data_IF_756987223787
#
_entry.id   IF_756987223787
#
_cell.length_a   1.000
_cell.length_b   1.000
_cell.length_c   1.000
_cell.angle_alpha   90.00
_cell.angle_beta   90.00
_cell.angle_gamma   90.00
#
_symmetry.space_group_name_H-M   'P 1'
#
loop_
_entity.id
_entity.type
_entity.pdbx_description
1 polymer ?
#
# COMPACT_ATOMS: atom_id res chain seq x y z
N UNK A 1 -10.59 -42.29 14.87
CA UNK A 1 -10.30 -40.53 14.93
C UNK A 1 -10.63 -39.72 16.08
N UNK A 2 -9.41 -39.85 16.75
CA UNK A 2 -9.24 -38.54 17.39
C UNK A 2 -7.60 -38.39 17.96
N UNK A 3 -6.90 -37.37 17.48
CA UNK A 3 -5.54 -36.90 17.13
C UNK A 3 -5.96 -35.45 16.53
N UNK A 4 -6.40 -34.39 16.11
CA UNK A 4 -5.93 -33.50 15.55
C UNK A 4 -5.72 -31.93 16.43
N UNK A 5 -6.63 -31.73 17.72
CA UNK A 5 -6.55 -30.58 18.58
C UNK A 5 -5.49 -30.57 19.27
N UNK A 6 -4.97 -31.45 19.49
CA UNK A 6 -3.39 -31.02 20.29
C UNK A 6 -2.00 -30.76 19.88
N UNK A 7 -1.87 -30.94 18.22
CA UNK A 7 -1.26 -30.00 17.61
C UNK A 7 -0.96 -28.68 17.29
N UNK A 8 -2.23 -28.21 17.03
CA UNK A 8 -2.70 -26.66 16.99
C UNK A 8 -2.48 -26.24 18.40
N UNK A 9 -2.73 -26.80 19.61
CA UNK A 9 -2.17 -25.65 20.94
C UNK A 9 -0.55 -25.48 20.94
N UNK A 10 0.32 -27.00 20.69
CA UNK A 10 1.41 -26.43 20.49
C UNK A 10 2.27 -25.05 19.79
N UNK A 11 2.09 -25.01 18.79
CA UNK A 11 1.85 -24.05 17.92
C UNK A 11 1.50 -22.68 18.01
N UNK A 12 0.76 -22.63 19.30
CA UNK A 12 0.42 -21.42 20.00
C UNK A 12 1.36 -20.30 21.18
N UNK A 13 2.04 -21.27 21.73
CA UNK A 13 3.03 -21.19 22.72
C UNK A 13 4.64 -21.17 22.62
N UNK A 14 4.79 -21.41 20.89
CA UNK A 14 5.80 -20.96 20.46
C UNK A 14 6.47 -19.55 20.00
N UNK A 15 6.04 -18.26 21.06
CA UNK A 15 6.57 -17.02 21.00
C UNK A 15 7.93 -16.88 21.80
N UNK A 16 8.24 -18.11 21.46
CA UNK A 16 10.02 -17.79 22.03
C UNK A 16 10.13 -16.08 21.92
N UNK A 17 10.31 -15.12 23.36
CA UNK A 17 10.57 -13.65 23.47
C UNK A 17 12.22 -14.04 23.39
N UNK A 18 12.91 -13.99 21.84
CA UNK A 18 14.07 -13.66 21.82
C UNK A 18 14.78 -12.12 22.40
N UNK A 19 15.21 -12.93 23.43
CA UNK A 19 16.08 -12.54 24.21
C UNK A 19 17.73 -12.27 23.62
N UNK A 20 17.79 -12.43 22.18
CA UNK A 20 18.91 -12.62 21.63
C UNK A 20 19.14 -10.83 21.02
N UNK A 21 20.42 -10.58 21.05
CA UNK A 21 20.88 -9.05 20.92
C UNK A 21 20.76 -9.10 19.28
N UNK A 22 20.40 -7.78 18.88
CA UNK A 22 20.42 -7.33 17.61
C UNK A 22 21.65 -7.61 17.20
N UNK A 23 21.84 -8.21 15.72
CA UNK A 23 22.68 -8.39 15.07
C UNK A 23 23.85 -7.34 14.85
N UNK A 24 23.43 -5.77 14.46
CA UNK A 24 23.89 -4.91 14.24
C UNK A 24 24.04 -4.13 15.25
N UNK A 25 23.73 -5.20 16.56
CA UNK A 25 24.39 -3.96 17.82
C UNK A 25 25.32 -4.95 18.86
N UNK A 26 25.76 -4.53 19.56
CA UNK A 26 26.65 -4.91 20.49
C UNK A 26 25.19 -4.67 22.30
N UNK A 27 25.59 -5.97 23.00
CA UNK A 27 24.85 -6.11 24.00
C UNK A 27 25.45 -6.43 25.16
N UNK A 28 25.47 -5.34 26.44
CA UNK A 28 26.47 -6.04 27.74
C UNK A 28 25.38 -5.54 28.92
N UNK A 29 24.82 -6.79 29.46
CA UNK A 29 23.53 -6.71 30.63
C UNK A 29 22.99 -6.44 30.28
N UNK A 30 22.26 -5.13 31.02
CA UNK A 30 21.29 -4.41 30.17
C UNK A 30 21.20 -3.05 29.03
N UNK A 31 22.46 -3.37 28.84
CA UNK A 31 23.14 -2.28 27.73
C UNK A 31 22.63 -2.88 26.48
N UNK A 32 22.40 -1.97 25.65
CA UNK A 32 21.99 -2.39 23.70
C UNK A 32 22.55 -0.90 22.98
N UNK A 33 24.15 -1.40 22.71
CA UNK A 33 25.10 -0.29 21.48
C UNK A 33 24.99 -0.48 20.23
N UNK A 34 24.06 -0.05 19.84
CA UNK A 34 23.44 0.64 18.14
C UNK A 34 24.31 1.63 17.54
N UNK A 35 24.88 2.49 18.65
CA UNK A 35 25.57 3.39 18.00
C UNK A 35 26.56 3.59 16.76
N UNK A 36 26.57 4.46 15.78
CA UNK A 36 27.34 4.56 14.64
C UNK A 36 27.87 3.61 14.11
N UNK A 37 26.56 2.82 13.22
CA UNK A 37 26.04 1.61 12.91
C UNK A 37 26.00 1.64 11.35
N UNK A 38 25.72 3.20 11.22
CA UNK A 38 25.04 3.39 9.76
C UNK A 38 24.05 2.92 9.46
N UNK A 39 22.93 2.85 10.53
CA UNK A 39 21.85 2.19 10.83
C UNK A 39 20.78 3.33 9.84
N UNK A 40 19.93 2.64 9.05
CA UNK A 40 18.85 3.39 8.94
C UNK A 40 17.53 2.75 9.48
N UNK A 41 16.14 3.50 9.31
CA UNK A 41 14.72 3.09 10.07
C UNK A 41 14.26 1.97 9.37
N UNK A 42 14.67 1.14 8.23
CA UNK A 42 14.62 0.09 7.86
C UNK A 42 14.89 -1.30 8.47
N UNK A 43 16.50 -1.23 8.78
CA UNK A 43 17.51 -2.04 9.64
C UNK A 43 17.64 -1.73 10.85
N UNK A 44 16.88 -1.02 11.37
CA UNK A 44 16.10 -1.75 13.15
C UNK A 44 15.42 -2.91 13.16
N UNK A 45 15.95 -3.24 14.44
CA UNK A 45 15.17 -4.74 14.91
C UNK A 45 13.76 -4.75 15.02
N UNK A 46 13.02 -5.57 14.61
CA UNK A 46 11.06 -4.96 14.95
C UNK A 46 11.08 -5.15 16.07
N UNK A 47 12.28 -5.92 17.43
CA UNK A 47 11.57 -5.53 18.90
C UNK A 47 13.55 -5.54 19.68
N UNK A 48 13.42 -4.60 20.34
CA UNK A 48 15.03 -4.61 21.68
C UNK A 48 14.38 -6.22 22.17
N UNK A 49 15.19 -6.46 23.29
CA UNK A 49 15.36 -6.77 24.17
C UNK A 49 14.58 -6.95 25.50
N UNK A 50 13.82 -7.63 26.22
CA UNK A 50 13.38 -7.24 27.03
C UNK A 50 14.02 -7.04 28.40
N UNK A 51 13.70 -5.87 29.55
CA UNK A 51 14.19 -5.49 30.70
C UNK A 51 15.82 -4.65 30.42
N UNK A 52 15.91 -4.33 28.73
CA UNK A 52 16.99 -3.34 28.44
C UNK A 52 16.83 -1.67 29.74
N UNK A 53 17.88 -1.41 30.00
CA UNK A 53 18.08 -0.26 30.93
C UNK A 53 18.55 1.01 30.11
N UNK A 54 19.85 0.90 28.65
CA UNK A 54 20.24 1.62 28.60
C UNK A 54 20.58 1.34 26.84
N UNK A 55 19.44 2.28 26.23
CA UNK A 55 19.79 1.83 24.65
C UNK A 55 20.27 2.93 23.64
N UNK A 56 21.21 3.00 22.59
CA UNK A 56 22.06 4.05 22.29
C UNK A 56 21.86 3.57 20.55
N UNK A 57 21.62 4.47 20.24
CA UNK A 57 21.24 4.48 18.71
C UNK A 57 21.77 5.98 17.94
N UNK A 58 22.57 6.47 18.71
CA UNK A 58 23.14 8.27 18.35
C UNK A 58 24.42 7.47 17.08
N UNK A 59 24.37 8.59 16.51
CA UNK A 59 25.31 9.07 15.19
C UNK A 59 25.32 7.71 14.13
N UNK A 60 23.75 7.81 13.35
CA UNK A 60 23.32 6.69 12.63
C UNK A 60 22.63 8.03 11.36
N UNK A 61 21.76 6.99 10.48
CA UNK A 61 21.05 7.36 9.96
C UNK A 61 19.53 7.26 9.58
N UNK A 62 18.95 7.11 11.10
CA UNK A 62 17.69 7.11 11.33
C UNK A 62 16.96 8.23 11.05
N UNK A 63 15.37 8.48 10.35
CA UNK A 63 15.08 9.44 10.17
C UNK A 63 13.94 9.44 10.36
N UNK A 64 12.94 8.29 11.18
CA UNK A 64 11.98 7.98 11.98
C UNK A 64 12.10 6.84 12.71
N UNK A 65 11.71 6.60 13.92
CA UNK A 65 11.14 4.92 14.27
C UNK A 65 10.28 4.26 14.24
N UNK A 66 10.15 3.21 13.69
CA UNK A 66 9.26 2.06 13.62
C UNK A 66 8.00 2.60 14.69
N UNK A 67 6.48 2.29 14.64
CA UNK A 67 5.97 2.51 15.55
C UNK A 67 5.61 1.50 16.45
N UNK A 68 5.86 2.10 18.03
CA UNK A 68 5.92 0.85 18.92
C UNK A 68 7.14 0.29 19.67
N UNK A 69 8.59 0.20 18.93
CA UNK A 69 9.51 -0.28 18.80
C UNK A 69 10.36 -0.14 20.22
N UNK A 70 9.73 1.67 20.68
CA UNK A 70 9.83 1.73 22.22
C UNK A 70 9.13 1.18 23.52
N UNK A 71 7.43 0.34 23.11
CA UNK A 71 6.74 0.61 23.80
C UNK A 71 6.85 -0.39 25.20
N UNK A 72 7.29 -1.76 24.53
CA UNK A 72 7.78 -2.72 25.43
C UNK A 72 8.94 -2.30 26.48
N UNK A 73 9.70 -1.03 26.38
CA UNK A 73 10.83 -1.03 26.89
C UNK A 73 10.11 -0.25 28.27
N UNK A 74 9.91 -1.06 29.51
CA UNK A 74 9.30 -0.54 30.36
C UNK A 74 10.34 0.03 31.04
N UNK A 75 11.35 -1.00 31.21
CA UNK A 75 12.83 -1.05 32.40
C UNK A 75 14.18 0.53 32.16
N UNK A 76 13.45 0.71 30.87
CA UNK A 76 14.01 1.80 29.87
C UNK A 76 14.45 3.03 30.62
N UNK A 77 16.06 3.75 30.76
CA UNK A 77 15.96 4.45 32.27
C UNK A 77 16.90 5.59 31.14
N UNK A 78 18.09 5.59 29.76
CA UNK A 78 18.71 5.88 28.81
C UNK A 78 18.45 5.60 27.80
N UNK A 79 18.76 6.94 27.10
CA UNK A 79 18.09 6.55 25.46
C UNK A 79 19.01 7.47 25.04
N UNK A 80 20.05 7.42 24.06
CA UNK A 80 20.61 8.54 22.82
C UNK A 80 20.08 8.20 21.65
N UNK A 81 19.73 9.66 21.01
CA UNK A 81 19.24 9.16 19.53
C UNK A 81 19.63 10.75 18.87
N UNK A 82 20.63 11.68 19.35
CA UNK A 82 21.36 12.80 18.47
C UNK A 82 22.25 12.13 17.55
N UNK A 83 22.36 12.94 16.77
CA UNK A 83 23.18 12.68 15.29
C UNK A 83 22.91 11.79 14.48
N UNK A 84 21.19 12.24 14.52
CA UNK A 84 20.70 11.35 13.25
C UNK A 84 19.92 12.37 12.68
N UNK A 85 19.58 11.72 10.85
CA UNK A 85 18.37 13.11 10.25
C UNK A 85 17.37 12.64 9.98
N UNK A 86 16.80 12.93 10.80
CA UNK A 86 15.50 13.24 11.87
C UNK A 86 14.27 13.87 10.44
N UNK A 87 13.73 13.23 10.20
CA UNK A 87 12.55 13.66 9.29
C UNK A 87 11.13 14.18 10.10
N UNK A 88 11.19 15.46 9.98
CA UNK A 88 10.18 15.89 10.58
C UNK A 88 8.53 15.82 10.03
N UNK A 89 7.95 14.84 9.49
CA UNK A 89 6.83 14.78 9.12
C UNK A 89 6.15 13.66 10.00
N UNK A 90 5.11 13.16 9.22
CA UNK A 90 4.07 12.04 9.71
C UNK A 90 5.11 10.66 10.64
N UNK A 91 5.76 10.34 9.89
CA UNK A 91 7.31 8.99 10.50
C UNK A 91 7.57 9.79 11.82
N UNK A 92 7.65 10.89 12.44
CA UNK A 92 8.01 11.33 13.54
C UNK A 92 7.14 11.74 14.53
N UNK A 93 5.53 11.03 14.19
CA UNK A 93 4.56 11.47 15.18
C UNK A 93 4.97 10.42 16.84
N UNK A 94 5.27 9.30 16.10
CA UNK A 94 5.60 8.43 17.07
C UNK A 94 6.54 8.40 18.21
N UNK A 95 7.66 9.04 17.30
CA UNK A 95 8.85 9.18 18.25
C UNK A 95 9.03 10.42 19.37
N UNK A 96 8.00 11.80 18.66
CA UNK A 96 7.41 12.72 19.51
C UNK A 96 6.69 12.50 20.47
N UNK A 97 5.54 11.60 20.43
CA UNK A 97 4.05 10.66 21.59
C UNK A 97 4.67 10.38 22.38
N UNK A 98 6.55 9.38 22.10
CA UNK A 98 7.37 9.06 23.00
C UNK A 98 8.15 9.67 23.98
N UNK A 99 8.43 10.77 23.51
CA UNK A 99 9.58 11.71 23.88
C UNK A 99 8.40 12.90 25.15
N UNK A 100 7.41 13.43 24.34
CA UNK A 100 6.61 14.08 25.49
C UNK A 100 6.20 13.17 26.89
N UNK A 101 6.09 11.67 26.99
CA UNK A 101 5.73 11.24 27.84
C UNK A 101 6.99 10.85 28.61
N UNK A 102 8.46 11.18 28.14
CA UNK A 102 9.42 11.64 29.24
C UNK A 102 9.21 12.64 30.15
N UNK A 103 10.23 12.65 31.04
CA UNK A 103 10.50 13.54 32.10
C UNK A 103 10.94 14.85 31.27
N UNK A 104 10.84 16.44 31.47
CA UNK A 104 11.26 17.34 30.39
C UNK A 104 12.66 17.74 30.30
N UNK A 105 12.97 17.46 31.39
CA UNK A 105 14.87 17.68 31.51
C UNK A 105 15.44 16.16 30.82
N UNK A 106 15.09 15.23 30.51
CA UNK A 106 15.59 14.02 30.07
C UNK A 106 15.09 14.20 28.09
N UNK A 107 13.86 14.65 27.70
CA UNK A 107 13.61 14.90 26.74
C UNK A 107 14.28 16.21 25.74
N UNK A 108 14.61 16.80 26.29
CA UNK A 108 15.43 18.02 25.23
C UNK A 108 17.25 17.77 25.60
N UNK A 109 17.61 17.10 26.11
CA UNK A 109 18.60 16.50 26.38
C UNK A 109 18.86 15.55 25.39
N UNK A 110 18.18 14.79 24.56
CA UNK A 110 18.35 13.24 23.91
C UNK A 110 18.52 14.04 22.71
N UNK A 111 18.71 15.48 22.20
CA UNK A 111 18.98 16.07 21.04
C UNK A 111 18.39 15.58 19.52
N UNK A 112 17.32 15.43 19.94
CA UNK A 112 16.62 14.86 18.38
C UNK A 112 15.74 16.05 17.93
N UNK A 113 16.93 16.36 17.05
CA UNK A 113 16.63 17.89 16.24
C UNK A 113 15.92 17.44 14.66
N UNK A 114 15.19 18.08 14.31
CA UNK A 114 14.57 17.74 12.90
C UNK A 114 15.80 18.28 11.96
N UNK A 115 15.74 17.36 10.65
CA UNK A 115 16.87 17.63 9.58
C UNK A 115 16.26 18.17 8.40
N UNK A 116 14.91 17.91 8.34
CA UNK A 116 13.87 17.96 7.34
C UNK A 116 12.36 17.93 7.99
N UNK A 117 11.49 18.82 7.17
CA UNK A 117 11.51 19.77 5.97
C UNK A 117 12.32 20.96 5.97
N UNK A 118 12.70 21.85 5.63
CA UNK A 118 14.09 23.12 4.95
C UNK A 118 13.37 23.82 6.80
N UNK A 119 11.91 23.86 6.47
CA UNK A 119 10.79 25.16 7.73
C UNK A 119 11.33 24.22 8.96
N UNK A 120 11.46 22.87 9.16
CA UNK A 120 11.76 22.71 10.63
C UNK A 120 12.82 22.40 11.00
N UNK A 121 13.53 22.40 10.13
CA UNK A 121 15.10 21.89 10.54
C UNK A 121 15.82 22.76 11.43
N UNK A 122 16.62 22.32 12.33
CA UNK A 122 17.47 22.66 13.57
C UNK A 122 16.35 22.51 14.67
N UNK A 123 15.05 22.42 14.76
CA UNK A 123 14.05 22.12 15.55
C UNK A 123 14.15 20.94 16.50
N UNK A 124 14.04 21.71 17.76
CA UNK A 124 13.73 20.24 18.91
C UNK A 124 12.60 19.63 18.40
N UNK A 125 12.45 18.24 18.30
CA UNK A 125 10.94 17.65 18.03
C UNK A 125 10.35 17.74 19.35
N UNK A 126 10.61 17.78 20.43
CA UNK A 126 9.91 17.98 21.68
C UNK A 126 9.34 19.29 21.62
N UNK A 127 9.64 20.48 21.09
CA UNK A 127 8.83 21.72 20.60
C UNK A 127 8.19 21.79 19.51
N UNK A 128 7.47 20.76 18.66
CA UNK A 128 7.03 21.06 17.83
C UNK A 128 5.47 20.80 17.89
N UNK A 129 4.85 21.66 17.80
CA UNK A 129 3.12 21.52 17.76
C UNK A 129 3.05 20.32 16.88
N UNK A 130 1.78 19.53 16.91
CA UNK A 130 1.04 18.40 16.15
C UNK A 130 0.70 19.05 14.84
N UNK A 131 0.11 19.97 14.99
CA UNK A 131 -0.17 21.23 13.68
C UNK A 131 1.52 21.00 12.69
N UNK A 132 2.20 22.09 13.00
CA UNK A 132 3.21 21.48 12.52
C UNK A 132 3.43 21.16 11.65
N UNK A 133 3.64 19.61 12.22
CA UNK A 133 4.02 17.99 11.83
C UNK A 133 3.08 17.69 10.75
N UNK A 134 1.59 17.68 11.20
CA UNK A 134 0.39 17.40 10.45
C UNK A 134 0.81 18.50 8.73
N UNK A 135 0.88 19.61 8.91
CA UNK A 135 0.82 20.12 7.95
C UNK A 135 2.18 19.90 6.98
N UNK A 136 3.39 19.28 7.32
CA UNK A 136 3.95 18.64 6.23
C UNK A 136 3.52 16.98 6.24
N UNK A 137 2.84 16.63 6.48
CA UNK A 137 1.88 15.14 6.33
C UNK A 137 1.44 15.53 4.90
N UNK A 138 0.49 16.98 5.16
CA UNK A 138 -0.85 17.14 4.32
C UNK A 138 -0.54 17.01 2.52
N UNK A 139 0.98 17.63 2.32
CA UNK A 139 1.63 17.38 0.99
C UNK A 139 1.11 15.76 0.56
N UNK A 140 1.65 15.00 1.30
CA UNK A 140 2.42 13.59 0.73
C UNK A 140 0.71 12.95 0.79
N UNK A 141 -0.35 13.25 1.59
CA UNK A 141 -1.86 12.17 1.82
C UNK A 141 -2.64 13.39 0.47
N UNK A 142 -2.53 14.66 0.15
CA UNK A 142 -3.10 15.33 -1.13
C UNK A 142 -2.93 14.82 -2.35
N UNK A 143 -1.04 14.32 -2.17
CA UNK A 143 -1.07 14.00 -3.63
C UNK A 143 -1.43 13.03 -3.75
N UNK A 144 -1.67 11.82 -2.89
CA UNK A 144 -1.80 10.39 -3.26
C UNK A 144 -3.49 10.18 -3.55
N UNK A 145 -3.97 11.80 -2.96
CA UNK A 145 -5.52 11.48 -2.89
C UNK A 145 -5.94 12.25 -4.64
N UNK A 146 -5.08 13.08 -5.08
CA UNK A 146 -5.49 13.49 -6.29
C UNK A 146 -5.10 12.19 -7.60
N UNK A 147 -3.85 11.76 -7.24
CA UNK A 147 -3.56 10.35 -7.80
C UNK A 147 -4.83 9.31 -8.02
N UNK A 148 -5.40 9.37 -7.06
CA UNK A 148 -6.12 8.05 -6.49
C UNK A 148 -7.55 8.64 -7.42
N UNK A 149 -7.75 9.90 -7.53
CA UNK A 149 -9.14 10.79 -8.15
C UNK A 149 -8.38 10.23 -9.90
N UNK A 150 -7.40 10.51 -10.38
CA UNK A 150 -6.99 10.78 -11.42
C UNK A 150 -7.44 9.68 -12.23
N UNK A 151 -6.95 8.43 -11.12
CA UNK A 151 -6.77 6.82 -11.77
C UNK A 151 -8.22 6.93 -11.13
N UNK A 152 -9.10 7.39 -11.17
CA UNK A 152 -10.30 6.66 -10.72
C UNK A 152 -10.76 7.11 -12.10
N UNK A 153 -10.90 8.43 -12.41
CA UNK A 153 -11.04 9.05 -13.80
C UNK A 153 -11.31 8.12 -14.85
N UNK A 154 -9.52 8.10 -15.19
CA UNK A 154 -9.26 7.36 -16.16
C UNK A 154 -9.70 5.70 -16.73
N UNK A 155 -9.78 5.32 -15.61
CA UNK A 155 -10.93 4.13 -15.27
C UNK A 155 -11.66 4.13 -15.56
N UNK A 156 -12.86 4.92 -15.74
CA UNK A 156 -14.08 5.06 -15.64
C UNK A 156 -14.77 5.97 -17.09
N UNK A 157 -13.60 6.21 -17.37
CA UNK A 157 -13.21 6.95 -19.05
C UNK A 157 -13.15 5.87 -19.95
N UNK A 158 -12.17 4.75 -19.81
CA UNK A 158 -11.78 3.76 -20.15
C UNK A 158 -13.28 2.73 -20.34
N UNK A 159 -14.07 2.32 -19.28
CA UNK A 159 -15.11 1.54 -19.42
C UNK A 159 -16.44 2.18 -20.13
N UNK A 160 -16.38 3.19 -20.15
CA UNK A 160 -17.36 4.26 -21.19
C UNK A 160 -17.24 4.17 -22.50
N UNK A 161 -15.78 4.29 -22.98
CA UNK A 161 -15.48 4.17 -24.26
C UNK A 161 -15.38 2.75 -24.91
N UNK A 162 -15.21 1.64 -23.76
CA UNK A 162 -15.07 0.09 -23.96
C UNK A 162 -16.84 0.15 -24.34
N UNK A 163 -17.79 0.52 -23.31
CA UNK A 163 -18.94 0.21 -23.66
C UNK A 163 -19.84 0.53 -24.79
N UNK A 164 -19.43 2.32 -25.42
CA UNK A 164 -19.62 2.67 -26.36
C UNK A 164 -19.08 1.64 -27.89
N UNK A 165 -17.99 1.13 -27.49
CA UNK A 165 -17.37 0.25 -28.56
C UNK A 165 -18.21 -0.62 -29.03
N UNK A 166 -18.72 -1.28 -27.86
CA UNK A 166 -19.70 -2.06 -28.04
C UNK A 166 -21.22 -2.37 -28.45
N UNK A 167 -21.16 -1.26 -28.02
CA UNK A 167 -22.89 -0.82 -28.30
C UNK A 167 -22.92 -0.39 -29.95
N UNK A 168 -21.81 0.11 -30.33
CA UNK A 168 -21.86 0.42 -32.19
C UNK A 168 -21.36 -0.68 -32.79
N UNK A 169 -20.62 -1.99 -32.36
CA UNK A 169 -20.54 -3.57 -32.49
C UNK A 169 -22.03 -3.71 -33.12
N UNK A 170 -22.54 -4.22 -31.60
CA UNK A 170 -23.91 -4.81 -31.56
C UNK A 170 -25.07 -4.52 -32.70
N UNK A 171 -24.95 -2.98 -32.60
CA UNK A 171 -25.61 -1.95 -33.97
C UNK A 171 -25.27 -2.22 -35.40
N UNK A 172 -23.97 -2.50 -35.50
CA UNK A 172 -23.31 -2.72 -36.87
C UNK A 172 -23.75 -4.24 -37.27
N UNK A 173 -23.65 -5.33 -35.80
CA UNK A 173 -23.79 -6.52 -36.60
C UNK A 173 -25.34 -6.79 -36.64
N UNK A 174 -26.10 -6.04 -35.84
CA UNK A 174 -27.79 -6.46 -36.25
C UNK A 174 -27.70 -5.76 -38.00
N UNK A 175 -27.23 -4.33 -37.95
CA UNK A 175 -27.77 -4.38 -39.96
C UNK A 175 -27.18 -5.24 -40.41
N UNK A 176 -25.79 -6.02 -40.68
CA UNK A 176 -25.35 -6.64 -41.37
C UNK A 176 -26.31 -8.08 -41.51
N UNK A 177 -26.79 -8.51 -39.80
CA UNK A 177 -27.40 -9.87 -39.85
C UNK A 177 -29.00 -9.57 -40.81
N UNK A 178 -29.68 -8.37 -40.75
CA UNK A 178 -30.92 -8.35 -40.85
C UNK A 178 -30.06 -7.83 -42.47
N UNK A 179 -29.26 -7.49 -42.88
CA UNK A 179 -29.10 -7.58 -44.71
C UNK A 179 -28.73 -8.99 -45.13
N UNK A 180 -27.86 -9.71 -44.75
CA UNK A 180 -27.71 -11.09 -44.68
C UNK A 180 -28.94 -11.97 -44.90
N UNK A 181 -30.13 -12.06 -43.64
CA UNK A 181 -31.36 -12.19 -43.94
C UNK A 181 -32.22 -12.02 -45.57
N UNK A 182 -32.44 -10.56 -45.49
CA UNK A 182 -33.03 -10.38 -46.79
C UNK A 182 -32.41 -10.62 -48.25
N UNK A 183 -30.99 -10.84 -48.19
CA UNK A 183 -30.22 -11.22 -49.18
C UNK A 183 -30.71 -13.03 -49.28
N UNK A 184 -30.78 -13.66 -48.23
CA UNK A 184 -31.29 -14.68 -48.11
C UNK A 184 -32.81 -15.30 -48.65
N UNK A 185 -33.56 -14.35 -48.26
CA UNK A 185 -35.32 -13.98 -48.60
C UNK A 185 -35.16 -14.06 -50.18
N UNK A 186 -34.51 -12.89 -50.63
CA UNK A 186 -34.72 -12.37 -51.74
C UNK A 186 -33.95 -13.57 -52.61
N UNK A 187 -33.14 -14.39 -52.34
CA UNK A 187 -32.27 -15.94 -53.30
C UNK A 187 -33.32 -16.86 -53.32
N UNK A 188 -34.33 -17.00 -52.14
CA UNK A 188 -35.35 -18.13 -52.08
C UNK A 188 -36.64 -17.78 -53.05
N UNK A 189 -37.09 -16.70 -53.43
CA UNK A 189 -38.06 -15.86 -53.82
C UNK A 189 -37.57 -15.97 -55.22
N UNK A 190 -36.44 -15.62 -55.77
CA UNK A 190 -35.91 -15.88 -57.05
C UNK A 190 -36.01 -17.16 -57.54
N UNK A 191 -35.31 -17.99 -56.45
CA UNK A 191 -35.50 -19.92 -56.60
C UNK A 191 -37.04 -20.23 -57.27
N UNK A 192 -37.88 -20.08 -56.59
CA UNK A 192 -39.37 -20.23 -56.83
C UNK A 192 -39.98 -19.73 -58.25
N UNK A 193 -39.79 -18.52 -58.36
CA UNK A 193 -40.23 -18.22 -59.76
C UNK A 193 -39.69 -18.78 -60.92
N UNK A 194 -38.13 -19.25 -60.54
CA UNK A 194 -37.68 -19.94 -61.90
C UNK A 194 -38.22 -21.41 -61.86
N UNK A 195 -39.17 -22.00 -60.68
CA UNK A 195 -39.30 -23.43 -60.71
C UNK A 195 -40.56 -23.26 -61.34
N UNK A 196 -41.66 -22.57 -60.97
CA UNK A 196 -43.10 -22.02 -61.72
C UNK A 196 -42.89 -22.16 -63.60
N UNK A 197 -42.22 -21.72 -63.82
CA UNK A 197 -41.77 -21.39 -65.39
C UNK A 197 -41.46 -22.63 -65.99
N UNK A 198 -41.10 -24.28 -65.27
CA UNK A 198 -40.66 -24.92 -65.67
C UNK A 198 -41.99 -26.24 -65.94
N UNK A 199 -43.07 -25.64 -65.38
CA UNK A 199 -44.20 -26.85 -65.52
C UNK A 199 -44.96 -25.64 -66.49
N UNK A 200 -44.60 -25.66 -67.51
CA UNK A 200 -45.83 -25.40 -68.76
C UNK A 200 -46.38 -26.39 -69.44
N UNK A 201 -47.37 -27.27 -69.17
CA UNK A 201 -48.60 -28.10 -69.55
C UNK A 201 -48.45 -28.28 -71.38
N UNK A 202 -47.81 -29.22 -71.68
CA UNK A 202 -47.95 -30.04 -73.10
C UNK A 202 -49.56 -29.97 -73.81
N UNK A 203 -50.22 -28.76 -74.68
CA UNK A 203 -51.29 -28.81 -75.14
C UNK A 203 -50.63 -29.86 -76.04
N UNK A 204 -52.20 -31.26 -75.65
CA UNK A 204 -52.32 -32.20 -76.73
C UNK A 204 -52.52 -31.56 -77.87
N UNK A 205 -52.35 -32.08 -79.06
CA UNK A 205 -52.87 -31.85 -80.10
C UNK A 205 -53.32 -33.22 -80.69
N UNK A 206 -54.41 -33.53 -80.54
CA UNK A 206 -55.14 -34.75 -81.30
C UNK A 206 -56.38 -33.83 -82.36
N UNK A 207 -56.04 -34.32 -83.29
CA UNK A 207 -56.81 -35.12 -84.76
C UNK A 207 -58.04 -35.70 -84.53
#
# INVERSE_FOLDING_TARGET
MKGFPLLCLLLLFGGQRSSACPHLCSCHGSQVNCSSRSLHSSSLPVRFPAGITELRLHNNRLNHLPNGLLDDLTSLRSVSLHGNPWVCDCGILYLRAWLLRQPAALASHLGVNCSSPPGLRGRLVVYLTEEEVLESCHYWYCNLALASQVCLFVFVAVQAALLLALLVFLRRFERLSKEARRTKEESFTAGEGLRENEYAPLKDSSI
#
